data_IF_604701013655
#
_entry.id   IF_604701013655
#
_cell.length_a   1.000
_cell.length_b   1.000
_cell.length_c   1.000
_cell.angle_alpha   90.00
_cell.angle_beta   90.00
_cell.angle_gamma   90.00
#
_symmetry.space_group_name_H-M   'P 1'
#
loop_
_entity.id
_entity.type
_entity.pdbx_description
1 polymer ?
#
# COMPACT_ATOMS: atom_id res chain seq x y z
N UNK A 1 -0.87 -12.41 3.03
CA UNK A 1 0.89 -11.99 3.33
C UNK A 1 0.86 -11.07 4.59
N UNK A 2 1.82 -11.32 5.46
CA UNK A 2 1.76 -9.89 6.69
C UNK A 2 2.81 -9.67 6.70
N UNK A 3 2.62 -7.91 6.62
CA UNK A 3 4.39 -7.23 7.17
C UNK A 3 4.43 -7.32 7.83
N UNK A 4 5.69 -6.85 8.06
CA UNK A 4 6.15 -6.84 9.97
C UNK A 4 6.00 -4.93 9.61
N UNK A 5 5.73 -4.41 10.80
CA UNK A 5 5.31 -3.05 11.09
C UNK A 5 6.44 -2.05 10.77
N UNK A 6 7.30 -2.31 10.38
CA UNK A 6 8.54 -1.68 10.13
C UNK A 6 8.52 -1.51 7.99
N UNK A 7 8.34 -2.87 7.24
CA UNK A 7 8.20 -2.89 6.25
C UNK A 7 6.73 -2.42 5.50
N UNK A 8 5.71 -2.25 6.59
CA UNK A 8 4.30 -1.49 6.60
C UNK A 8 5.06 0.40 6.30
N UNK A 9 5.69 0.35 7.07
CA UNK A 9 6.26 1.89 7.11
C UNK A 9 6.62 2.63 5.87
N UNK A 10 7.78 1.73 5.70
CA UNK A 10 8.27 1.82 4.42
C UNK A 10 7.43 1.45 3.33
N UNK A 11 6.36 0.58 2.76
CA UNK A 11 5.26 0.76 1.78
C UNK A 11 5.05 1.77 1.46
N UNK A 12 3.92 2.09 3.09
CA UNK A 12 3.02 3.71 2.72
C UNK A 12 4.26 4.97 2.55
N UNK A 13 5.48 5.13 2.64
CA UNK A 13 6.46 5.81 2.68
C UNK A 13 6.72 6.05 1.17
N UNK A 14 7.14 4.45 0.71
CA UNK A 14 7.13 4.84 -1.42
C UNK A 14 5.76 5.24 -1.67
N UNK A 15 4.74 4.56 -1.07
CA UNK A 15 3.88 4.95 -1.98
C UNK A 15 3.12 6.39 -2.38
N UNK A 16 3.63 7.04 -0.55
CA UNK A 16 3.08 8.32 -0.43
C UNK A 16 4.67 9.54 -1.33
N UNK A 17 5.86 9.16 -1.58
CA UNK A 17 6.22 9.94 -2.26
C UNK A 17 7.12 8.75 -2.69
N UNK A 18 6.86 8.72 -4.20
CA UNK A 18 6.86 8.39 -5.62
C UNK A 18 8.54 9.07 -5.52
N UNK A 19 9.63 7.94 -6.35
CA UNK A 19 10.80 8.46 -6.22
C UNK A 19 11.79 8.64 -5.09
N UNK A 20 11.15 8.43 -4.00
CA UNK A 20 12.47 8.32 -2.53
C UNK A 20 13.15 7.50 -2.83
N UNK A 21 14.73 8.11 -1.94
CA UNK A 21 15.81 7.04 -2.27
C UNK A 21 15.89 6.16 -0.75
N UNK A 22 16.55 5.28 -0.73
CA UNK A 22 17.05 4.45 0.65
C UNK A 22 17.24 5.97 1.23
N UNK A 23 18.02 6.82 1.35
CA UNK A 23 18.52 7.60 1.71
C UNK A 23 17.36 8.61 3.04
N UNK A 24 16.39 9.16 1.69
CA UNK A 24 15.39 9.71 2.36
C UNK A 24 14.44 8.70 3.14
N UNK A 25 14.30 7.89 2.86
CA UNK A 25 13.54 6.78 3.83
C UNK A 25 14.19 6.65 5.19
N UNK A 26 15.75 6.80 5.36
CA UNK A 26 16.29 6.47 6.11
C UNK A 26 16.36 7.50 7.16
N UNK A 27 16.13 8.83 6.54
CA UNK A 27 16.44 9.76 6.77
C UNK A 27 14.68 10.25 8.20
N UNK A 28 13.82 10.39 7.16
CA UNK A 28 12.42 10.33 7.77
C UNK A 28 11.75 9.29 8.11
N UNK A 29 12.11 7.98 8.56
CA UNK A 29 11.58 7.18 9.04
C UNK A 29 12.20 6.31 9.92
N UNK A 30 13.56 7.25 10.11
CA UNK A 30 14.95 6.51 11.24
C UNK A 30 14.74 4.64 11.60
N UNK A 31 14.42 4.27 10.18
CA UNK A 31 15.06 3.31 9.89
C UNK A 31 16.38 2.21 9.91
N UNK A 32 17.20 1.99 10.51
CA UNK A 32 18.97 1.98 9.76
C UNK A 32 19.41 0.77 8.55
N UNK A 33 17.87 -0.24 7.99
CA UNK A 33 18.39 -1.02 7.15
C UNK A 33 17.24 -1.22 6.12
N UNK A 34 17.02 0.56 5.15
CA UNK A 34 15.39 0.27 4.67
C UNK A 34 15.84 -0.70 3.17
N UNK A 35 17.17 -0.55 2.84
CA UNK A 35 17.26 -1.69 1.90
C UNK A 35 16.97 -3.25 1.71
N UNK A 36 17.38 -3.17 3.09
CA UNK A 36 16.67 -4.82 3.47
C UNK A 36 15.20 -4.66 3.68
N UNK A 37 14.51 -4.10 3.74
CA UNK A 37 13.23 -4.12 4.23
C UNK A 37 12.92 -3.74 2.41
N UNK A 38 13.36 -2.87 1.78
CA UNK A 38 12.53 -3.09 0.62
C UNK A 38 12.47 -4.61 -0.43
N UNK A 39 14.08 -5.53 0.10
CA UNK A 39 14.36 -6.03 -0.70
C UNK A 39 13.09 -7.11 0.31
N UNK A 40 12.72 -7.46 1.38
CA UNK A 40 11.55 -7.83 1.85
C UNK A 40 10.68 -7.54 1.35
N UNK A 41 10.16 -6.26 1.25
CA UNK A 41 8.91 -5.84 0.89
C UNK A 41 8.90 -6.95 -1.15
N UNK A 42 10.46 -7.05 -1.89
CA UNK A 42 10.03 -7.86 -3.01
C UNK A 42 9.69 -9.24 -2.91
N UNK A 43 10.54 -9.67 -2.02
CA UNK A 43 10.47 -10.97 -1.03
C UNK A 43 8.70 -11.57 -0.97
N UNK A 44 7.96 -10.84 -0.99
CA UNK A 44 6.72 -10.60 -0.22
C UNK A 44 5.73 -10.56 -1.38
N UNK A 45 6.28 -9.86 -2.86
CA UNK A 45 5.53 -10.00 -3.86
C UNK A 45 5.15 -8.56 -3.91
N UNK A 46 5.45 -7.68 -3.20
CA UNK A 46 5.36 -6.20 -3.69
C UNK A 46 6.14 -5.62 -4.72
N UNK A 47 5.47 -5.02 -5.79
CA UNK A 47 5.94 -4.75 -7.14
C UNK A 47 6.53 -3.32 -6.46
N UNK A 48 8.30 -3.38 -6.21
CA UNK A 48 8.77 -2.08 -5.75
C UNK A 48 9.44 -1.73 -7.40
N UNK A 49 9.15 -1.01 -8.08
CA UNK A 49 10.12 -0.39 -9.18
C UNK A 49 11.25 0.48 -9.14
N UNK A 50 12.58 0.18 -9.73
CA UNK A 50 13.49 1.42 -9.79
C UNK A 50 13.39 2.44 -10.74
N UNK A 51 12.63 3.27 -9.97
CA UNK A 51 12.30 4.44 -11.60
C UNK A 51 14.02 5.55 -11.53
N UNK A 52 14.69 4.92 -11.01
CA UNK A 52 15.88 6.01 -11.62
C UNK A 52 16.72 5.98 -10.50
N UNK A 53 17.52 6.97 -10.94
CA UNK A 53 19.18 7.25 -9.33
C UNK A 53 19.41 8.62 -9.06
N UNK A 54 19.34 8.85 -8.22
CA UNK A 54 19.76 9.99 -7.62
C UNK A 54 21.15 10.48 -7.25
N UNK A 55 22.39 11.27 -7.76
CA UNK A 55 23.56 11.29 -6.96
C UNK A 55 23.61 12.64 -6.04
N UNK A 56 23.87 12.83 -5.11
CA UNK A 56 24.36 14.00 -4.16
C UNK A 56 25.49 14.12 -4.59
N UNK A 57 26.33 15.47 -4.21
CA UNK A 57 27.63 16.26 -4.44
C UNK A 57 28.54 15.07 -3.59
N UNK A 58 29.45 14.71 -4.02
CA UNK A 58 30.46 13.66 -3.21
C UNK A 58 29.48 12.38 -2.39
N UNK A 59 28.32 12.10 -3.32
CA UNK A 59 28.54 10.76 -2.54
C UNK A 59 27.98 10.07 -3.92
N UNK A 60 27.57 8.30 -4.09
CA UNK A 60 27.50 7.29 -4.46
C UNK A 60 25.91 7.66 -4.99
N UNK A 61 25.58 7.50 -6.45
CA UNK A 61 24.12 7.30 -6.40
C UNK A 61 23.72 6.72 -5.87
N UNK A 62 22.10 6.97 -5.56
CA UNK A 62 21.26 6.13 -4.28
C UNK A 62 20.12 5.96 -5.55
N UNK A 63 19.56 4.69 -5.14
CA UNK A 63 18.57 4.26 -6.36
C UNK A 63 17.23 5.06 -5.68
N UNK A 64 16.14 5.46 -6.75
CA UNK A 64 14.67 5.79 -6.29
C UNK A 64 13.68 4.90 -6.98
N UNK A 65 12.83 5.02 -6.14
CA UNK A 65 11.81 3.70 -5.79
C UNK A 65 10.51 3.95 -5.54
N UNK A 66 9.76 3.48 -6.57
CA UNK A 66 8.26 3.69 -6.39
C UNK A 66 7.08 2.44 -6.18
N UNK A 67 6.18 2.45 -6.17
CA UNK A 67 5.33 0.89 -5.73
C UNK A 67 4.67 0.78 -7.36
N UNK A 68 4.70 0.13 -7.83
CA UNK A 68 4.23 -0.17 -9.38
C UNK A 68 2.94 -0.78 -9.55
N UNK A 69 1.81 -1.68 -8.55
CA UNK A 69 0.66 -1.86 -8.44
C UNK A 69 0.72 -2.12 -6.72
N UNK A 70 -0.34 -0.79 -6.25
CA UNK A 70 -0.64 -0.88 -5.11
C UNK A 70 -1.60 -2.39 -4.55
N UNK A 71 -1.31 -2.74 -3.46
CA UNK A 71 -1.54 -3.88 -3.16
C UNK A 71 -3.19 -3.85 -2.42
N UNK A 72 -4.22 -4.13 -3.20
CA UNK A 72 -5.62 -3.99 -3.08
C UNK A 72 -6.44 -5.64 -2.54
N UNK A 73 -6.84 -5.43 -1.44
CA UNK A 73 -7.96 -6.26 -0.77
C UNK A 73 -9.66 -6.06 -0.81
N UNK A 74 -10.18 -7.01 -2.02
CA UNK A 74 -11.52 -6.78 -1.82
C UNK A 74 -12.13 -7.43 -0.69
N UNK A 75 -12.66 -6.82 0.41
CA UNK A 75 -13.47 -6.51 1.40
C UNK A 75 -14.94 -7.05 1.08
N UNK A 76 -15.35 -7.78 1.41
CA UNK A 76 -16.93 -8.79 1.26
C UNK A 76 -17.73 -7.64 2.87
N UNK A 77 -18.36 -7.29 2.46
CA UNK A 77 -19.30 -6.68 3.92
C UNK A 77 -20.82 -7.51 3.37
N UNK A 78 -21.24 -7.95 4.58
CA UNK A 78 -22.46 -9.05 4.61
C UNK A 78 -23.45 -8.19 5.45
N UNK A 79 -23.95 -7.18 4.66
CA UNK A 79 -25.42 -6.41 5.48
C UNK A 79 -26.93 -7.26 5.73
N UNK A 80 -27.63 -7.56 6.77
CA UNK A 80 -28.41 -8.08 6.86
C UNK A 80 -29.82 -6.90 6.86
N UNK A 81 -30.53 -6.55 5.66
CA UNK A 81 -31.73 -5.23 5.58
C UNK A 81 -33.27 -5.93 5.12
N UNK A 82 -33.55 -5.78 6.28
CA UNK A 82 -35.07 -6.34 5.82
C UNK A 82 -35.73 -7.67 5.89
N UNK A 83 -34.50 -8.81 6.71
CA UNK A 83 -34.15 -10.02 6.65
C UNK A 83 -33.63 -10.56 5.10
N UNK A 84 -33.67 -9.57 4.23
CA UNK A 84 -32.96 -9.85 3.12
C UNK A 84 -31.02 -10.14 3.54
N UNK A 85 -30.23 -10.80 3.30
CA UNK A 85 -28.93 -10.59 3.13
C UNK A 85 -28.24 -9.83 2.26
N UNK A 86 -27.76 -8.68 2.09
CA UNK A 86 -27.43 -7.62 0.98
C UNK A 86 -25.54 -8.15 0.79
N UNK A 87 -24.67 -8.36 -0.44
CA UNK A 87 -23.39 -8.60 -0.51
C UNK A 87 -23.19 -7.43 -1.00
N UNK A 88 -22.36 -6.78 0.00
CA UNK A 88 -21.28 -5.50 -0.86
C UNK A 88 -20.08 -5.57 -0.79
N UNK A 89 -19.10 -5.45 -1.93
CA UNK A 89 -17.85 -5.74 -2.26
C UNK A 89 -17.46 -4.71 -2.30
N UNK A 90 -16.59 -3.81 -1.29
CA UNK A 90 -15.49 -3.33 -1.31
C UNK A 90 -14.18 -3.50 -1.77
N UNK A 91 -13.24 -2.84 -2.84
CA UNK A 91 -12.10 -2.71 -2.84
C UNK A 91 -11.62 -1.48 -1.91
N UNK A 92 -10.74 -1.74 -1.00
CA UNK A 92 -9.84 -1.26 -0.30
C UNK A 92 -8.46 -1.69 -0.12
N UNK A 93 -7.65 -0.60 -0.27
CA UNK A 93 -6.34 -0.73 -0.30
C UNK A 93 -5.93 -1.80 1.14
N UNK A 94 -4.86 -2.61 0.99
CA UNK A 94 -4.91 -3.45 1.46
C UNK A 94 -3.30 -2.63 2.94
N UNK A 95 -3.86 -1.55 3.68
CA UNK A 95 -2.85 -1.13 4.49
C UNK A 95 -3.06 -2.17 6.07
N UNK A 96 -2.67 -2.81 6.03
CA UNK A 96 -2.66 -4.19 7.11
C UNK A 96 -1.52 -3.42 7.77
N UNK A 97 -2.12 -2.41 9.15
CA UNK A 97 -1.17 -2.41 10.17
C UNK A 97 -2.19 -1.52 11.07
N UNK A 98 -3.00 -2.36 11.67
CA UNK A 98 -4.03 -1.81 13.27
C UNK A 98 -4.66 -0.33 13.79
N UNK A 99 -6.16 -0.87 14.76
CA UNK A 99 -6.46 -0.21 14.83
C UNK A 99 -8.21 0.34 14.76
N UNK A 100 -9.33 0.20 14.93
CA UNK A 100 -10.57 0.84 14.67
C UNK A 100 -11.17 2.23 14.49
N UNK A 101 -12.17 2.64 13.93
CA UNK A 101 -13.15 3.86 14.14
C UNK A 101 -11.75 5.29 14.05
N UNK A 102 -11.94 5.45 13.09
CA UNK A 102 -11.97 6.94 12.34
C UNK A 102 -12.03 7.36 10.49
N UNK A 103 -13.36 7.42 10.29
CA UNK A 103 -13.79 8.24 9.18
C UNK A 103 -12.49 8.88 8.43
N UNK A 104 -12.59 8.63 7.16
CA UNK A 104 -11.66 9.02 6.13
C UNK A 104 -11.83 8.18 4.89
N UNK A 105 -13.21 8.31 4.52
CA UNK A 105 -13.77 7.70 3.33
C UNK A 105 -13.81 8.38 1.96
N UNK A 106 -12.46 8.12 1.59
CA UNK A 106 -12.26 8.93 0.25
C UNK A 106 -12.60 7.85 -1.06
N UNK A 107 -14.46 8.42 -1.09
CA UNK A 107 -15.19 7.79 -1.71
C UNK A 107 -15.13 7.45 -3.30
N UNK A 108 -14.63 6.46 -3.88
CA UNK A 108 -15.11 6.14 -5.22
C UNK A 108 -15.86 5.06 -5.33
N UNK A 109 -17.18 5.60 -5.25
CA UNK A 109 -18.41 4.30 -5.52
C UNK A 109 -18.40 4.16 -7.09
N UNK A 110 -17.89 2.83 -7.52
CA UNK A 110 -18.18 1.80 -8.66
C UNK A 110 -19.67 1.17 -8.34
N UNK A 111 -20.55 1.73 -8.38
CA UNK A 111 -21.95 1.31 -8.20
C UNK A 111 -22.03 0.46 -9.42
N UNK A 112 -21.84 -0.85 -9.58
CA UNK A 112 -21.94 -2.21 -10.32
C UNK A 112 -23.27 -2.88 -9.90
N UNK A 113 -24.66 -2.31 -10.11
CA UNK A 113 -25.58 -2.61 -10.53
C UNK A 113 -25.80 -3.95 -11.19
N UNK A 114 -25.83 -5.48 -10.74
CA UNK A 114 -25.94 -6.71 -11.36
C UNK A 114 -27.34 -6.64 -11.27
N UNK A 115 -28.37 -6.59 -12.00
CA UNK A 115 -29.19 -6.88 -11.79
C UNK A 115 -29.40 -7.86 -12.52
N UNK A 116 -29.93 -8.84 -12.40
CA UNK A 116 -30.05 -10.69 -12.12
C UNK A 116 -31.48 -10.65 -13.10
N UNK A 117 -30.83 -10.80 -14.24
CA UNK A 117 -31.86 -11.17 -15.34
C UNK A 117 -32.36 -12.85 -16.04
N UNK A 118 -33.14 -13.19 -15.19
CA UNK A 118 -32.96 -14.69 -15.95
C UNK A 118 -32.39 -16.29 -15.31
#
# INVERSE_FOLDING_TARGET
MKLTPQEQKVYAYIRDHRGCTTRDIQRDLLIECPSARITGLRRKGVDVQEIGKLKYPGARPFTKYAIGAPQTKRVQHIEIVGGMAVRTFRTVLDLAGSVGLATGLLLVSLSACLANAG
#
